data_IF_886056048561
#
_entry.id   IF_886056048561
#
_cell.length_a   1.000
_cell.length_b   1.000
_cell.length_c   1.000
_cell.angle_alpha   90.00
_cell.angle_beta   90.00
_cell.angle_gamma   90.00
#
_symmetry.space_group_name_H-M   'P 1'
#
loop_
_entity.id
_entity.type
_entity.pdbx_description
1 polymer ?
#
# COMPACT_ATOMS: atom_id res chain seq x y z
N UNK A 1 -31.61 -7.33 36.35
CA UNK A 1 -30.52 -6.35 35.54
C UNK A 1 -29.14 -7.16 35.22
N UNK A 2 -29.33 -7.06 33.36
CA UNK A 2 -28.59 -7.35 32.68
C UNK A 2 -27.09 -6.62 32.74
N UNK A 3 -26.19 -7.67 33.53
CA UNK A 3 -24.88 -6.79 33.52
C UNK A 3 -24.04 -7.54 31.89
N UNK A 4 -24.09 -6.07 30.70
CA UNK A 4 -23.43 -6.37 29.79
C UNK A 4 -21.99 -6.69 29.83
N UNK A 5 -21.19 -6.99 30.20
CA UNK A 5 -19.34 -7.16 30.59
C UNK A 5 -19.14 -6.77 28.81
N UNK A 6 -18.49 -5.89 28.79
CA UNK A 6 -17.66 -5.23 27.72
C UNK A 6 -16.29 -5.56 28.32
N UNK A 7 -16.23 -6.77 27.35
CA UNK A 7 -14.86 -7.72 27.42
C UNK A 7 -14.20 -6.20 26.26
N UNK A 8 -13.14 -5.51 27.08
CA UNK A 8 -12.24 -5.09 26.39
C UNK A 8 -10.75 -5.88 25.84
N UNK A 9 -11.12 -5.77 24.47
CA UNK A 9 -10.16 -6.52 23.54
C UNK A 9 -8.92 -5.54 23.84
N UNK A 10 -7.96 -6.23 24.37
CA UNK A 10 -6.59 -5.76 24.32
C UNK A 10 -6.17 -6.19 22.60
N UNK A 11 -6.13 -5.00 21.94
CA UNK A 11 -5.32 -4.62 20.64
C UNK A 11 -4.06 -5.52 21.26
N UNK A 12 -3.67 -6.29 20.06
CA UNK A 12 -1.93 -6.92 20.23
C UNK A 12 -0.89 -5.68 19.66
N UNK A 13 0.20 -5.32 20.05
CA UNK A 13 1.04 -3.70 20.18
C UNK A 13 2.16 -4.93 19.10
N UNK A 14 2.41 -4.38 18.20
CA UNK A 14 3.61 -4.59 17.00
C UNK A 14 4.87 -5.02 17.95
N UNK A 15 5.34 -6.06 17.80
CA UNK A 15 6.70 -6.62 17.92
C UNK A 15 7.38 -6.24 17.38
N UNK A 16 8.89 -5.87 18.20
CA UNK A 16 10.15 -5.60 16.88
C UNK A 16 11.27 -6.56 17.40
N UNK A 17 12.01 -6.59 16.22
CA UNK A 17 12.79 -7.80 16.67
C UNK A 17 13.92 -7.92 15.59
N UNK A 18 15.14 -8.15 15.96
CA UNK A 18 16.75 -8.18 15.01
C UNK A 18 16.84 -9.70 14.73
N UNK A 19 17.43 -10.15 13.82
CA UNK A 19 18.02 -11.56 13.52
C UNK A 19 19.49 -11.10 12.75
N UNK A 20 20.27 -11.60 13.36
CA UNK A 20 21.71 -11.42 12.96
C UNK A 20 21.86 -12.66 12.05
N UNK A 21 22.40 -12.63 10.82
CA UNK A 21 23.41 -13.22 10.16
C UNK A 21 24.68 -13.52 9.96
N UNK A 22 25.24 -14.28 11.16
CA UNK A 22 26.59 -14.46 11.29
C UNK A 22 27.50 -14.79 10.05
N UNK A 23 27.23 -15.65 8.86
CA UNK A 23 27.67 -16.08 7.90
C UNK A 23 27.72 -14.68 7.11
N UNK A 24 26.94 -13.96 7.14
CA UNK A 24 27.17 -12.62 6.31
C UNK A 24 27.22 -11.28 6.92
N UNK A 25 27.51 -11.41 7.94
CA UNK A 25 27.76 -10.40 9.02
C UNK A 25 26.77 -9.14 8.99
N UNK A 26 24.71 -9.44 8.91
CA UNK A 26 24.34 -8.74 8.11
C UNK A 26 23.02 -8.85 9.43
N UNK A 27 22.62 -7.86 9.48
CA UNK A 27 21.11 -7.79 10.10
C UNK A 27 20.15 -7.94 9.49
N UNK A 28 18.80 -8.61 9.86
CA UNK A 28 17.67 -8.47 9.40
C UNK A 28 16.55 -7.77 10.64
N UNK A 29 15.88 -6.63 10.25
CA UNK A 29 14.74 -6.60 11.42
C UNK A 29 13.36 -7.47 11.07
N UNK A 30 12.78 -7.58 12.11
CA UNK A 30 11.28 -8.34 11.93
C UNK A 30 10.53 -7.46 12.63
N UNK A 31 9.15 -7.21 12.09
CA UNK A 31 8.04 -6.38 12.96
C UNK A 31 6.85 -7.70 12.92
N UNK A 32 5.99 -8.10 14.09
CA UNK A 32 5.23 -8.99 13.90
C UNK A 32 3.62 -8.41 15.14
N UNK A 33 2.77 -8.31 13.94
CA UNK A 33 1.76 -8.16 14.55
C UNK A 33 0.22 -9.30 14.91
N UNK A 34 0.07 -9.64 15.59
CA UNK A 34 -0.87 -11.26 16.03
C UNK A 34 -2.53 -10.67 15.85
N UNK A 35 -3.28 -11.50 14.95
CA UNK A 35 -4.75 -11.38 15.37
C UNK A 35 -5.21 -11.11 16.70
N UNK A 36 -6.44 -9.97 17.02
CA UNK A 36 -6.80 -10.07 17.72
C UNK A 36 -7.77 -11.71 18.31
N UNK A 37 -8.54 -11.66 17.07
CA UNK A 37 -9.49 -13.27 17.87
C UNK A 37 -8.54 -14.31 17.48
N UNK A 38 -9.03 -15.51 17.63
CA UNK A 38 -8.96 -16.61 17.38
C UNK A 38 -9.95 -17.49 16.73
N UNK A 39 -9.92 -18.29 15.74
CA UNK A 39 -10.62 -19.11 15.10
C UNK A 39 -10.39 -20.80 15.49
N UNK A 40 -11.57 -21.12 16.25
CA UNK A 40 -11.50 -22.49 16.47
C UNK A 40 -11.65 -23.82 15.59
N UNK A 41 -10.52 -24.51 15.52
CA UNK A 41 -10.57 -25.32 14.22
C UNK A 41 -10.83 -26.58 14.82
N UNK A 42 -11.38 -27.37 14.07
CA UNK A 42 -11.79 -29.00 14.29
C UNK A 42 -10.46 -29.71 14.19
N UNK A 43 -10.47 -30.93 14.46
CA UNK A 43 -9.56 -32.05 14.29
C UNK A 43 -9.22 -31.88 13.28
N UNK A 44 -7.86 -31.82 12.38
CA UNK A 44 -6.40 -32.32 13.23
C UNK A 44 -6.10 -31.33 14.01
N UNK A 45 -6.53 -30.15 13.82
CA UNK A 45 -5.74 -28.68 14.34
C UNK A 45 -6.09 -28.70 15.91
N UNK A 46 -7.34 -29.02 16.75
CA UNK A 46 -7.61 -28.96 17.35
C UNK A 46 -7.76 -27.67 18.50
N UNK A 47 -7.96 -26.45 17.78
CA UNK A 47 -7.96 -25.32 18.56
C UNK A 47 -7.82 -23.92 18.39
N UNK A 48 -7.65 -23.06 19.03
CA UNK A 48 -7.60 -21.79 18.78
C UNK A 48 -6.46 -20.77 17.49
N UNK A 49 -6.60 -21.20 16.64
CA UNK A 49 -5.78 -20.65 15.23
C UNK A 49 -5.80 -18.78 15.34
N UNK A 50 -4.65 -19.04 15.54
CA UNK A 50 -4.25 -16.92 15.33
C UNK A 50 -3.61 -17.28 13.65
N UNK A 51 -3.43 -15.52 12.93
CA UNK A 51 -2.81 -14.89 12.19
C UNK A 51 -1.88 -14.14 12.22
N UNK A 52 -0.53 -13.90 12.27
CA UNK A 52 0.46 -13.22 12.34
C UNK A 52 0.83 -12.73 11.19
N UNK A 53 0.50 -10.79 11.22
CA UNK A 53 1.72 -10.15 10.40
C UNK A 53 2.59 -9.98 10.44
N UNK A 54 3.59 -10.69 9.41
CA UNK A 54 5.24 -10.39 9.64
C UNK A 54 5.64 -9.39 8.37
N UNK A 55 6.31 -8.40 9.23
CA UNK A 55 7.53 -7.28 8.21
C UNK A 55 8.64 -7.43 8.71
N UNK A 56 9.57 -7.26 7.32
CA UNK A 56 10.88 -7.64 7.07
C UNK A 56 11.50 -6.40 6.71
N UNK A 57 12.54 -5.69 7.15
CA UNK A 57 13.61 -4.91 6.34
C UNK A 57 15.07 -4.73 6.71
N UNK A 58 15.89 -4.39 5.96
CA UNK A 58 17.20 -4.31 5.77
C UNK A 58 17.78 -3.24 6.47
N UNK A 59 16.65 -2.12 6.93
CA UNK A 59 17.34 -0.79 7.67
C UNK A 59 16.54 -0.61 8.94
N UNK A 60 15.17 -0.93 9.38
CA UNK A 60 14.48 -1.09 10.22
C UNK A 60 13.66 0.04 10.20
N UNK A 61 13.38 0.43 9.37
CA UNK A 61 12.80 1.73 8.70
C UNK A 61 11.33 1.56 7.25
N UNK A 62 12.10 0.62 6.64
CA UNK A 62 11.27 0.53 5.21
C UNK A 62 10.87 -1.29 4.95
N UNK A 63 10.19 -1.35 4.95
CA UNK A 63 9.37 -2.88 4.58
C UNK A 63 9.21 -3.16 3.03
N UNK A 64 9.69 -3.41 2.89
CA UNK A 64 9.70 -4.44 1.26
C UNK A 64 9.31 -5.69 1.48
N UNK A 65 8.93 -6.39 2.75
CA UNK A 65 8.72 -7.89 2.55
C UNK A 65 8.08 -7.86 3.82
N UNK A 66 6.70 -8.62 3.33
CA UNK A 66 5.26 -9.28 4.74
C UNK A 66 5.37 -10.44 4.17
N UNK A 67 4.65 -11.32 5.12
CA UNK A 67 3.77 -12.35 5.04
C UNK A 67 3.02 -12.49 6.71
N UNK A 68 2.02 -13.53 5.93
CA UNK A 68 0.89 -13.69 7.11
C UNK A 68 1.24 -15.65 7.48
N UNK A 69 1.22 -15.33 8.62
CA UNK A 69 1.81 -16.75 9.47
C UNK A 69 0.47 -17.25 10.42
N UNK A 70 -0.08 -18.17 10.00
CA UNK A 70 -1.29 -18.92 10.68
C UNK A 70 -0.42 -20.33 11.46
N UNK A 71 -0.93 -19.58 12.71
CA UNK A 71 -0.44 -20.25 13.88
C UNK A 71 -0.94 -21.91 14.07
N UNK A 72 -2.01 -22.43 13.42
CA UNK A 72 -2.31 -23.89 13.83
C UNK A 72 -3.55 -23.90 12.26
N UNK A 73 -3.38 -25.04 11.88
CA UNK A 73 -3.97 -24.93 10.55
C UNK A 73 -3.37 -25.38 9.48
N UNK A 74 -3.95 -25.40 7.89
CA UNK A 74 -2.93 -25.67 6.91
C UNK A 74 -4.09 -24.73 6.05
N UNK A 75 -2.98 -23.81 5.26
CA UNK A 75 -3.69 -22.53 3.96
C UNK A 75 -3.66 -23.57 2.69
N UNK A 76 -5.23 -23.52 2.71
CA UNK A 76 -6.10 -24.11 1.52
C UNK A 76 -5.57 -23.71 0.04
N UNK A 77 -3.94 -23.41 -0.34
CA UNK A 77 -3.86 -22.76 -2.04
C UNK A 77 -2.74 -23.50 -2.13
N UNK A 78 -2.55 -23.83 -3.51
CA UNK A 78 -1.92 -24.42 -4.28
C UNK A 78 -0.29 -23.87 -4.38
N UNK A 79 1.07 -24.17 -3.91
CA UNK A 79 2.49 -24.05 -3.77
C UNK A 79 2.10 -23.84 -5.74
N UNK A 80 3.14 -22.37 -5.59
CA UNK A 80 3.35 -21.77 -6.94
C UNK A 80 2.31 -21.45 -8.06
N UNK A 81 0.81 -21.29 -7.15
CA UNK A 81 0.30 -20.11 -7.45
C UNK A 81 -0.34 -19.33 -6.60
N UNK A 82 -0.77 -18.38 -7.21
CA UNK A 82 -1.37 -16.85 -6.24
C UNK A 82 -2.57 -17.64 -5.54
N UNK A 83 -2.52 -17.35 -4.00
CA UNK A 83 -3.50 -17.42 -3.13
C UNK A 83 -4.87 -16.75 -2.38
N UNK A 84 -5.99 -17.00 -3.10
CA UNK A 84 -7.07 -15.82 -2.82
C UNK A 84 -7.28 -15.52 -1.15
N UNK A 85 -6.31 -14.45 -1.00
CA UNK A 85 -6.34 -14.09 0.61
C UNK A 85 -7.13 -12.61 0.00
N UNK A 86 -8.36 -12.08 1.16
CA UNK A 86 -9.15 -10.81 1.25
C UNK A 86 -8.14 -9.95 2.11
N UNK A 87 -8.58 -8.55 1.64
CA UNK A 87 -7.99 -7.69 2.65
C UNK A 87 -9.57 -7.12 3.30
N UNK A 88 -9.71 -6.37 4.28
CA UNK A 88 -10.45 -5.47 4.21
C UNK A 88 -9.87 -4.63 5.62
N UNK A 89 -9.40 -2.77 4.60
CA UNK A 89 -8.71 -2.20 5.83
C UNK A 89 -10.03 -0.89 6.05
N UNK A 90 -9.90 -0.88 7.44
CA UNK A 90 -11.00 0.40 8.16
C UNK A 90 -12.49 -0.35 7.22
N UNK A 91 -13.06 0.81 7.05
CA UNK A 91 -14.56 0.48 6.67
C UNK A 91 -14.93 0.43 4.98
N UNK A 92 -13.92 0.43 4.36
CA UNK A 92 -13.64 0.73 2.89
C UNK A 92 -14.15 -0.60 2.62
N UNK A 93 -14.19 -0.91 1.09
CA UNK A 93 -14.36 -2.38 0.40
C UNK A 93 -13.42 -3.16 0.66
N UNK A 94 -13.96 -4.92 0.25
CA UNK A 94 -13.23 -5.87 0.46
C UNK A 94 -12.28 -5.87 -0.95
N UNK A 95 -10.65 -5.77 -0.62
CA UNK A 95 -9.85 -5.81 -1.97
C UNK A 95 -8.83 -7.30 -2.04
N UNK A 96 -8.61 -8.07 -3.55
CA UNK A 96 -7.80 -8.70 -3.06
C UNK A 96 -5.89 -8.43 -2.74
N UNK A 97 -6.05 -9.23 -2.04
CA UNK A 97 -4.27 -9.93 -1.57
C UNK A 97 -3.78 -10.68 -2.43
N UNK A 98 -3.24 -10.49 -3.21
CA UNK A 98 -1.85 -11.50 -3.75
C UNK A 98 -1.34 -11.44 -2.95
N UNK A 99 -1.13 -13.01 -2.74
CA UNK A 99 -0.14 -13.74 -1.61
C UNK A 99 0.45 -15.25 -2.10
N UNK A 100 1.52 -15.80 -1.96
CA UNK A 100 1.75 -17.19 -2.18
C UNK A 100 2.23 -17.88 -1.27
N UNK A 101 2.07 -19.10 -1.50
CA UNK A 101 2.31 -19.95 0.24
C UNK A 101 4.38 -19.87 0.04
N UNK A 102 4.95 -20.19 0.83
CA UNK A 102 6.34 -19.65 0.82
C UNK A 102 6.53 -20.76 1.09
N UNK A 103 8.03 -21.72 0.70
CA UNK A 103 8.46 -22.68 0.82
C UNK A 103 7.22 -23.91 0.74
N UNK A 104 8.19 -25.09 1.53
CA UNK A 104 6.94 -26.26 1.66
C UNK A 104 6.31 -26.06 2.85
N UNK A 105 6.05 -25.02 3.57
CA UNK A 105 5.03 -24.68 4.33
C UNK A 105 3.52 -24.12 3.92
N UNK A 106 2.75 -24.99 4.19
CA UNK A 106 1.16 -24.62 4.41
C UNK A 106 0.76 -23.82 5.14
N UNK A 107 1.68 -23.51 6.66
CA UNK A 107 1.17 -22.17 7.44
C UNK A 107 1.53 -20.95 6.55
N UNK A 108 2.47 -20.47 6.15
CA UNK A 108 2.82 -19.27 5.71
C UNK A 108 2.65 -18.58 4.13
N UNK A 109 2.40 -17.46 4.13
CA UNK A 109 1.93 -16.40 2.70
C UNK A 109 2.73 -15.34 2.71
N UNK A 110 3.18 -15.21 1.55
CA UNK A 110 4.38 -14.28 1.31
C UNK A 110 3.34 -13.28 0.21
N UNK A 111 3.21 -11.73 1.07
CA UNK A 111 2.24 -11.14 0.26
C UNK A 111 2.78 -10.13 -0.76
N UNK A 112 2.21 -10.30 -1.56
CA UNK A 112 3.09 -9.74 -2.97
C UNK A 112 2.21 -7.88 -2.98
N UNK A 113 3.35 -6.90 -3.51
CA UNK A 113 3.53 -5.57 -3.51
C UNK A 113 3.43 -5.35 -1.44
N UNK A 114 4.36 -6.13 -0.99
CA UNK A 114 4.43 -5.75 0.07
C UNK A 114 4.49 -3.84 0.70
N UNK A 115 5.24 -2.91 0.15
CA UNK A 115 5.33 -1.67 0.11
C UNK A 115 3.68 -1.38 0.32
N UNK A 116 3.39 -1.40 -0.38
CA UNK A 116 1.69 -1.21 -0.72
C UNK A 116 1.06 -1.77 0.42
N UNK A 117 1.16 -2.52 1.08
CA UNK A 117 0.59 -3.50 1.87
C UNK A 117 0.73 -2.89 3.30
N UNK A 118 2.57 -2.61 3.69
CA UNK A 118 2.88 -1.80 5.13
C UNK A 118 2.40 -0.42 5.11
N UNK A 119 2.20 0.06 3.69
CA UNK A 119 1.39 1.60 3.80
C UNK A 119 -0.11 1.80 4.12
N UNK A 120 -0.67 0.69 3.69
CA UNK A 120 -2.27 0.55 4.05
C UNK A 120 -2.38 0.18 5.81
N UNK A 121 -1.27 -0.76 5.92
CA UNK A 121 -1.20 -1.27 7.52
C UNK A 121 -1.21 0.32 8.67
N UNK A 122 0.04 0.56 7.82
CA UNK A 122 -0.08 2.43 8.70
C UNK A 122 -0.98 2.97 8.88
N UNK A 123 -1.58 3.48 7.67
CA UNK A 123 -2.73 4.13 7.58
C UNK A 123 -3.97 3.54 8.52
N UNK A 124 -3.70 2.39 8.67
CA UNK A 124 -5.32 2.25 8.62
C UNK A 124 -4.97 1.53 10.62
N UNK A 125 -6.71 2.04 11.03
CA UNK A 125 -7.28 1.48 12.33
C UNK A 125 -6.99 0.24 12.70
N UNK A 126 -7.91 -0.68 11.93
CA UNK A 126 -8.52 -1.73 11.66
C UNK A 126 -8.20 -2.46 10.05
N UNK A 127 -7.82 -3.66 10.96
CA UNK A 127 -7.85 -4.82 9.20
C UNK A 127 -8.30 -6.01 9.31
N UNK A 128 -9.17 -6.56 8.53
CA UNK A 128 -9.43 -7.88 8.42
C UNK A 128 -8.90 -8.69 6.94
N UNK A 129 -8.10 -9.82 7.52
CA UNK A 129 -7.43 -10.59 6.44
C UNK A 129 -8.65 -11.55 6.41
N UNK A 130 -9.06 -12.19 5.16
CA UNK A 130 -9.66 -13.49 4.95
C UNK A 130 -8.79 -14.69 4.28
N UNK A 131 -8.32 -15.56 4.69
CA UNK A 131 -7.60 -16.92 4.19
C UNK A 131 -8.11 -18.09 4.10
N UNK A 132 -8.07 -18.97 2.83
CA UNK A 132 -9.02 -20.09 3.02
C UNK A 132 -7.65 -21.07 3.88
N UNK A 133 -8.69 -22.25 4.71
CA UNK A 133 -7.94 -22.64 5.45
C UNK A 133 -8.87 -24.25 5.15
N UNK A 134 -7.59 -25.40 4.92
CA UNK A 134 -8.47 -26.30 4.67
C UNK A 134 -9.32 -27.39 5.87
N UNK A 135 -10.36 -27.63 5.47
CA UNK A 135 -11.49 -28.12 6.42
C UNK A 135 -12.14 -26.98 7.18
N UNK A 136 -11.59 -25.92 7.22
CA UNK A 136 -12.36 -24.49 8.05
C UNK A 136 -12.90 -23.94 6.73
N UNK A 137 -12.05 -24.14 5.64
CA UNK A 137 -13.17 -22.55 4.74
C UNK A 137 -12.56 -21.15 4.79
N UNK A 138 -13.04 -20.00 4.53
CA UNK A 138 -12.51 -19.24 4.89
C UNK A 138 -12.83 -18.40 6.18
N UNK A 139 -11.66 -18.28 6.43
CA UNK A 139 -11.29 -17.76 7.87
C UNK A 139 -10.94 -16.06 8.56
N UNK A 140 -11.50 -15.33 9.06
CA UNK A 140 -11.43 -14.38 8.94
C UNK A 140 -10.58 -13.78 10.34
N UNK A 141 -9.63 -13.20 10.44
CA UNK A 141 -8.38 -12.68 11.34
C UNK A 141 -8.91 -11.07 11.25
N UNK A 142 -8.72 -10.38 12.53
CA UNK A 142 -8.66 -9.31 13.16
C UNK A 142 -7.55 -8.46 13.67
N UNK A 143 -7.29 -7.29 13.03
CA UNK A 143 -5.98 -6.55 13.73
C UNK A 143 -6.29 -4.99 13.88
N UNK A 144 -5.50 -4.56 14.64
CA UNK A 144 -5.82 -2.83 15.00
C UNK A 144 -4.08 -2.70 14.43
N UNK A 145 -3.74 -2.18 13.46
CA UNK A 145 -2.36 -2.23 13.10
C UNK A 145 -1.42 -0.84 13.54
N UNK A 146 -2.62 -0.04 14.09
CA UNK A 146 -2.17 1.62 14.65
C UNK A 146 -0.75 1.23 15.34
N UNK A 147 -0.30 2.44 15.38
CA UNK A 147 1.49 1.95 15.96
C UNK A 147 2.84 1.71 15.35
N UNK A 148 2.27 1.14 14.14
CA UNK A 148 4.02 0.88 13.06
C UNK A 148 4.47 1.99 12.96
N UNK A 149 5.41 1.75 13.59
CA UNK A 149 6.68 2.28 13.18
C UNK A 149 7.37 2.07 11.64
N UNK A 150 7.36 1.11 10.72
CA UNK A 150 7.98 1.05 9.84
C UNK A 150 6.99 1.58 8.49
N UNK A 151 7.51 1.67 7.65
CA UNK A 151 7.00 2.69 6.44
C UNK A 151 7.01 1.34 5.03
N UNK A 152 6.42 1.34 3.97
CA UNK A 152 6.53 0.38 3.28
C UNK A 152 7.33 1.10 1.72
N UNK A 153 7.24 2.67 2.06
CA UNK A 153 8.33 3.08 0.64
C UNK A 153 9.13 4.41 1.97
N UNK A 154 9.84 5.03 0.83
CA UNK A 154 10.86 6.22 1.63
C UNK A 154 10.23 7.09 1.32
N UNK A 155 10.66 7.88 2.96
CA UNK A 155 10.19 9.32 2.59
C UNK A 155 11.04 10.57 2.00
N UNK A 156 10.15 11.40 1.78
CA UNK A 156 10.76 12.35 0.84
C UNK A 156 11.82 12.31 -0.30
N UNK A 157 10.64 11.26 -0.90
CA UNK A 157 11.88 10.78 -2.22
C UNK A 157 10.46 11.20 -3.48
N UNK A 158 10.99 12.11 -4.35
CA UNK A 158 10.25 12.29 -6.09
C UNK A 158 9.35 11.12 -6.58
N UNK A 159 8.16 11.63 -6.48
CA UNK A 159 7.38 10.64 -7.28
C UNK A 159 6.92 9.32 -6.45
N UNK A 160 7.73 9.19 -5.34
CA UNK A 160 7.61 8.25 -4.12
C UNK A 160 6.51 8.04 -3.49
N UNK A 161 6.99 9.47 -2.75
CA UNK A 161 6.12 10.09 -1.43
C UNK A 161 5.90 11.44 -1.34
N UNK A 162 6.59 12.25 -2.33
CA UNK A 162 6.17 13.28 -2.91
C UNK A 162 5.75 13.50 -4.53
N UNK A 163 5.14 14.97 -4.74
CA UNK A 163 5.53 15.19 -5.82
C UNK A 163 4.57 16.94 -5.75
N UNK A 164 5.66 17.64 -6.88
CA UNK A 164 5.68 18.63 -7.14
C UNK A 164 5.09 19.65 -5.44
N UNK A 165 5.83 19.37 -4.66
CA UNK A 165 5.92 19.36 -3.28
C UNK A 165 5.07 19.26 -2.23
N UNK A 166 3.68 18.24 -2.77
CA UNK A 166 2.95 17.29 -2.45
C UNK A 166 3.37 16.02 -1.74
N UNK A 167 3.59 16.23 -0.37
CA UNK A 167 3.31 14.56 0.20
C UNK A 167 1.92 13.99 -0.16
N UNK A 168 2.32 12.72 -0.82
CA UNK A 168 1.09 11.59 -1.02
C UNK A 168 1.09 10.72 0.05
N UNK A 169 1.30 11.18 1.29
CA UNK A 169 1.44 9.81 2.35
C UNK A 169 0.03 10.48 3.59
N UNK A 170 -0.18 11.71 3.29
CA UNK A 170 -0.60 12.41 4.51
C UNK A 170 -1.83 13.14 3.95
N UNK A 171 -2.78 13.35 4.71
CA UNK A 171 -3.99 13.91 4.20
C UNK A 171 -3.73 15.38 4.04
N UNK A 172 -4.11 15.76 2.86
CA UNK A 172 -4.08 17.07 2.23
C UNK A 172 -5.37 18.09 3.56
N UNK A 173 -4.74 19.18 3.41
CA UNK A 173 -5.96 19.92 3.73
C UNK A 173 -7.05 20.84 2.48
N UNK A 174 -7.84 20.31 2.96
CA UNK A 174 -9.17 21.08 1.69
C UNK A 174 -9.48 22.20 2.19
N UNK A 175 -9.30 22.73 3.00
CA UNK A 175 -10.03 23.87 3.45
C UNK A 175 -9.22 24.77 2.55
N UNK A 176 -10.61 25.82 2.08
CA UNK A 176 -10.88 26.84 1.13
C UNK A 176 -10.48 26.77 -0.05
N UNK A 177 -10.22 25.47 -0.85
CA UNK A 177 -10.03 24.50 -1.98
C UNK A 177 -11.85 24.74 -2.89
N UNK A 178 -11.77 24.97 -3.71
CA UNK A 178 -12.76 25.40 -4.52
C UNK A 178 -13.26 23.82 -5.62
N UNK A 179 -13.83 22.82 -4.44
CA UNK A 179 -13.36 21.56 -5.16
C UNK A 179 -14.57 21.63 -6.69
N UNK A 180 -14.54 20.02 -7.48
CA UNK A 180 -15.14 19.81 -8.32
C UNK A 180 -15.35 18.64 -8.54
N UNK A 181 -16.01 18.32 -8.99
CA UNK A 181 -16.90 16.38 -8.85
C UNK A 181 -16.54 15.92 -7.56
N UNK A 182 -18.22 15.90 -6.72
CA UNK A 182 -18.83 15.45 -5.69
C UNK A 182 -19.37 14.14 -5.87
N UNK A 183 -18.59 12.84 -6.32
CA UNK A 183 -18.82 11.73 -5.96
C UNK A 183 -18.33 11.54 -5.01
N UNK A 184 -19.24 10.70 -3.62
CA UNK A 184 -19.45 11.32 -2.43
C UNK A 184 -17.94 11.36 -1.37
N UNK A 185 -17.35 10.82 -2.06
CA UNK A 185 -15.33 9.68 -1.64
C UNK A 185 -14.02 10.93 -2.20
N UNK A 186 -14.65 10.90 -3.53
CA UNK A 186 -13.54 11.85 -3.70
C UNK A 186 -13.90 12.93 -4.68
N UNK A 187 -12.58 13.62 -4.34
CA UNK A 187 -13.01 15.44 -4.24
C UNK A 187 -11.71 15.77 -5.08
N UNK A 188 -11.92 16.28 -6.36
CA UNK A 188 -10.88 17.04 -7.05
C UNK A 188 -11.05 18.53 -6.74
N UNK A 189 -10.18 19.44 -7.09
CA UNK A 189 -9.62 21.08 -7.26
C UNK A 189 -8.77 21.06 -8.50
N UNK A 190 -8.62 22.59 -9.16
CA UNK A 190 -7.29 22.91 -9.28
C UNK A 190 -6.61 23.66 -8.59
N UNK A 191 -5.06 23.36 -8.73
CA UNK A 191 -4.09 24.56 -8.54
C UNK A 191 -3.20 24.28 -9.80
N UNK A 192 -1.78 24.16 -9.06
CA UNK A 192 -0.71 24.20 -9.83
C UNK A 192 0.51 23.55 -8.80
N UNK A 193 1.08 23.28 -9.47
CA UNK A 193 2.43 22.27 -8.91
C UNK A 193 3.65 22.27 -10.08
N UNK A 194 4.62 22.68 -9.18
CA UNK A 194 6.24 22.36 -9.85
C UNK A 194 7.08 20.63 -10.01
N UNK A 195 6.58 20.19 -10.82
CA UNK A 195 6.78 19.34 -11.40
C UNK A 195 8.42 18.57 -11.67
N UNK A 196 8.77 19.66 -11.82
CA UNK A 196 10.12 19.53 -12.30
C UNK A 196 10.56 20.99 -11.47
N UNK A 197 12.09 21.05 -11.84
CA UNK A 197 12.64 22.35 -10.92
C UNK A 197 12.19 23.45 -12.20
N UNK A 198 11.53 24.69 -11.98
CA UNK A 198 11.54 25.79 -12.29
C UNK A 198 10.36 25.35 -13.18
N UNK A 199 9.76 24.64 -13.66
CA UNK A 199 8.45 24.53 -14.52
C UNK A 199 7.07 24.10 -13.65
N UNK A 200 6.18 25.39 -13.54
CA UNK A 200 5.12 25.14 -12.70
C UNK A 200 3.77 24.94 -13.83
N UNK A 201 3.22 23.82 -13.97
CA UNK A 201 1.95 23.39 -14.88
C UNK A 201 0.45 23.42 -13.81
N UNK A 202 -0.40 23.90 -14.36
CA UNK A 202 -1.56 23.59 -13.86
C UNK A 202 -2.28 22.18 -13.69
N UNK A 203 -2.32 22.17 -12.96
CA UNK A 203 -2.69 20.71 -12.06
C UNK A 203 -4.22 20.42 -11.75
N UNK A 204 -5.04 19.32 -12.16
CA UNK A 204 -5.97 18.61 -11.40
C UNK A 204 -5.79 18.23 -10.62
N UNK A 205 -5.80 18.60 -8.73
CA UNK A 205 -5.81 17.47 -7.82
C UNK A 205 -6.66 16.84 -7.35
N UNK A 206 -6.88 15.34 -7.35
CA UNK A 206 -8.41 14.18 -6.96
C UNK A 206 -7.37 13.84 -5.74
N UNK A 207 -8.49 14.04 -4.61
CA UNK A 207 -8.34 13.38 -3.14
C UNK A 207 -9.58 11.93 -2.74
N UNK A 208 -9.02 10.69 -2.58
CA UNK A 208 -10.24 9.98 -1.54
C UNK A 208 -9.98 10.50 -0.60
N UNK A 209 -11.36 10.29 0.49
CA UNK A 209 -10.68 10.72 1.99
C UNK A 209 -9.56 11.91 2.41
N UNK A 210 -9.27 13.07 1.41
CA UNK A 210 -8.20 14.07 2.39
C UNK A 210 -6.90 13.12 1.64
N UNK A 211 -7.02 11.90 1.03
CA UNK A 211 -5.32 11.69 0.61
C UNK A 211 -5.50 11.53 -1.16
N UNK A 212 -4.26 12.09 -1.54
CA UNK A 212 -4.07 12.34 -2.83
C UNK A 212 -4.16 10.73 -3.37
N UNK A 213 -5.22 10.89 -4.82
CA UNK A 213 -5.55 9.18 -5.68
C UNK A 213 -5.07 9.46 -6.70
N UNK A 214 -4.85 10.95 -7.14
CA UNK A 214 -4.87 11.02 -8.87
C UNK A 214 -4.32 12.78 -8.71
N UNK A 215 -3.14 13.15 -9.83
CA UNK A 215 -3.06 14.01 -10.38
C UNK A 215 -2.84 14.06 -11.89
N UNK A 216 -3.30 15.26 -12.42
CA UNK A 216 -3.32 15.10 -13.53
C UNK A 216 -2.85 16.50 -14.43
N UNK A 217 -1.60 16.80 -15.09
CA UNK A 217 -1.52 17.79 -15.36
C UNK A 217 -1.78 18.16 -17.14
N UNK A 218 -2.56 18.45 -17.78
CA UNK A 218 -2.68 18.61 -18.91
C UNK A 218 -2.09 20.40 -19.46
N UNK A 219 -1.43 20.30 -20.48
CA UNK A 219 -0.22 21.71 -21.26
C UNK A 219 -0.56 21.41 -22.73
N UNK A 220 -0.06 22.50 -23.32
CA UNK A 220 0.38 22.41 -24.99
C UNK A 220 1.19 21.15 -25.32
N UNK A 221 1.20 20.71 -26.56
CA UNK A 221 2.32 19.71 -26.95
C UNK A 221 3.76 20.66 -26.91
N UNK A 222 4.76 19.39 -26.05
CA UNK A 222 6.43 19.74 -25.77
C UNK A 222 6.90 18.82 -25.78
N UNK A 223 7.60 18.30 -26.50
CA UNK A 223 8.39 17.38 -26.99
C UNK A 223 9.64 17.46 -26.14
N UNK A 224 10.48 18.55 -25.74
CA UNK A 224 11.07 18.89 -25.19
C UNK A 224 11.27 18.74 -23.60
N UNK A 225 9.95 19.55 -23.06
CA UNK A 225 9.61 18.87 -21.57
C UNK A 225 9.22 18.03 -21.52
N UNK A 226 8.62 16.95 -22.56
CA UNK A 226 8.20 15.45 -22.38
C UNK A 226 9.45 14.60 -22.17
N UNK A 227 10.85 14.69 -22.82
CA UNK A 227 12.12 14.26 -22.10
C UNK A 227 12.81 14.53 -21.28
N UNK A 228 12.67 15.77 -20.75
CA UNK A 228 13.11 16.56 -19.29
C UNK A 228 12.05 15.87 -17.81
N UNK A 229 10.87 15.87 -18.49
CA UNK A 229 9.89 14.61 -17.34
C UNK A 229 10.57 13.77 -17.28
N UNK A 230 10.92 12.81 -18.71
CA UNK A 230 10.97 11.85 -18.31
C UNK A 230 12.29 11.02 -17.94
N UNK A 231 13.48 12.52 -17.77
CA UNK A 231 14.93 11.99 -17.42
C UNK A 231 14.88 12.61 -15.93
N UNK A 232 13.84 12.90 -15.58
CA UNK A 232 14.08 13.63 -14.16
C UNK A 232 13.02 12.21 -13.55
N UNK A 233 12.02 11.57 -13.90
CA UNK A 233 11.66 10.40 -13.44
C UNK A 233 12.64 9.33 -13.12
N UNK A 234 13.04 9.47 -13.97
CA UNK A 234 14.34 8.13 -14.32
C UNK A 234 15.30 7.87 -13.36
N UNK A 235 16.09 9.53 -13.27
CA UNK A 235 16.76 9.71 -12.19
C UNK A 235 16.15 9.55 -10.89
N UNK A 236 14.86 9.78 -10.51
CA UNK A 236 14.59 10.05 -9.09
C UNK A 236 14.23 8.30 -9.03
N UNK A 237 13.47 7.69 -9.70
CA UNK A 237 13.13 6.02 -9.39
C UNK A 237 14.26 4.87 -9.88
N UNK A 238 15.12 5.73 -10.29
CA UNK A 238 16.67 4.90 -10.75
C UNK A 238 15.98 4.03 -12.20
N UNK A 239 15.18 3.80 -12.59
CA UNK A 239 14.27 3.51 -13.66
C UNK A 239 14.89 3.93 -15.41
N UNK A 240 14.75 3.32 -16.08
CA UNK A 240 15.46 3.46 -17.70
C UNK A 240 14.14 3.22 -18.67
N UNK A 241 12.83 4.21 -18.18
CA UNK A 241 11.77 4.15 -19.52
C UNK A 241 11.81 5.14 -20.55
N UNK A 242 11.78 4.33 -21.49
CA UNK A 242 12.04 5.43 -22.50
C UNK A 242 10.47 5.75 -23.67
N UNK A 243 10.73 6.79 -23.72
CA UNK A 243 9.42 7.52 -24.41
C UNK A 243 9.44 6.23 -25.86
N UNK A 244 7.87 5.88 -25.90
CA UNK A 244 7.59 5.05 -28.06
C UNK A 244 6.46 5.88 -27.93
N UNK A 245 6.37 6.48 -29.27
CA UNK A 245 5.35 6.71 -29.72
C UNK A 245 4.62 8.04 -28.91
N UNK A 246 5.65 9.03 -28.38
CA UNK A 246 5.02 9.80 -27.64
C UNK A 246 4.02 9.75 -26.30
N UNK A 247 4.91 8.57 -25.78
CA UNK A 247 4.31 7.61 -24.28
C UNK A 247 5.21 6.94 -23.70
N UNK A 248 5.48 7.50 -22.23
CA UNK A 248 6.20 7.15 -21.10
C UNK A 248 5.22 6.72 -20.03
N UNK A 249 5.68 5.02 -19.55
CA UNK A 249 4.48 4.71 -19.09
C UNK A 249 5.41 4.03 -17.40
N UNK A 250 5.72 4.39 -16.43
CA UNK A 250 5.70 3.67 -15.35
C UNK A 250 4.85 2.82 -14.15
N UNK A 251 4.57 1.88 -14.23
CA UNK A 251 4.00 0.70 -13.03
C UNK A 251 4.47 0.79 -12.22
N UNK A 252 3.82 0.34 -10.69
CA UNK A 252 4.23 0.19 -9.29
C UNK A 252 4.67 -1.34 -9.60
N UNK A 253 5.77 -1.44 -8.67
CA UNK A 253 6.02 -2.85 -8.63
C UNK A 253 6.76 -2.64 -7.19
N UNK A 254 6.97 -3.70 -6.40
CA UNK A 254 7.81 -3.83 -4.94
C UNK A 254 8.84 -2.95 -4.49
N UNK A 255 9.61 -2.56 -5.62
CA UNK A 255 10.45 -1.31 -5.90
C UNK A 255 10.87 0.05 -6.45
N UNK A 256 9.20 0.00 -6.77
CA UNK A 256 9.04 1.23 -7.60
C UNK A 256 8.41 1.97 -7.18
N UNK A 257 7.44 1.56 -5.90
CA UNK A 257 7.18 2.11 -4.40
C UNK A 257 5.26 3.34 -5.09
N UNK A 258 5.20 3.39 -6.30
CA UNK A 258 4.46 4.21 -7.04
C UNK A 258 3.32 3.06 -7.28
N UNK A 259 2.32 3.64 -8.07
CA UNK A 259 0.78 3.05 -8.57
C UNK A 259 1.48 3.17 -10.05
N UNK A 260 1.55 4.28 -10.79
CA UNK A 260 1.64 4.58 -11.85
C UNK A 260 1.76 5.92 -12.21
N UNK A 261 2.79 6.19 -12.89
CA UNK A 261 3.16 7.61 -14.15
C UNK A 261 2.40 7.26 -15.46
N UNK A 262 1.80 7.98 -16.12
CA UNK A 262 1.82 7.81 -17.55
C UNK A 262 1.82 8.89 -18.16
N UNK A 263 2.56 9.71 -19.28
CA UNK A 263 3.04 11.00 -19.79
C UNK A 263 2.45 10.19 -21.08
N UNK A 264 1.97 11.36 -21.62
CA UNK A 264 0.95 11.49 -23.45
C UNK A 264 1.88 12.55 -23.81
N UNK A 265 2.16 12.65 -24.93
CA UNK A 265 2.47 14.07 -25.83
C UNK A 265 1.78 13.38 -27.03
N UNK A 266 1.17 14.31 -27.57
CA UNK A 266 0.36 14.44 -29.43
C UNK A 266 0.07 15.49 -29.59
N UNK A 267 -0.24 16.06 -30.85
CA UNK A 267 -0.75 17.12 -31.46
C UNK A 267 -1.90 17.44 -31.00
N UNK A 268 -3.24 16.77 -30.70
CA UNK A 268 -4.31 16.65 -30.79
C UNK A 268 -4.63 16.96 -29.20
N UNK A 269 -4.15 16.57 -28.39
CA UNK A 269 -4.06 16.37 -27.15
C UNK A 269 -2.95 16.82 -26.08
N UNK A 270 -2.28 17.08 -26.02
CA UNK A 270 -1.53 18.37 -25.65
C UNK A 270 0.02 17.16 -25.08
N UNK A 271 0.37 17.89 -23.85
CA UNK A 271 1.33 16.93 -22.99
C UNK A 271 0.24 16.90 -21.57
N UNK A 272 0.63 15.57 -21.90
CA UNK A 272 -0.69 15.20 -20.37
C UNK A 272 0.66 13.91 -19.47
N UNK A 273 0.23 14.88 -18.34
CA UNK A 273 1.06 13.52 -17.15
C UNK A 273 -0.03 13.35 -16.02
N UNK A 274 -0.02 12.16 -16.32
CA UNK A 274 -1.22 11.40 -15.15
C UNK A 274 -0.32 10.39 -14.03
N UNK A 275 -0.57 11.01 -12.72
CA UNK A 275 0.05 10.32 -11.80
C UNK A 275 -0.96 9.84 -10.87
N UNK A 276 -0.80 8.27 -10.77
CA UNK A 276 -1.76 7.89 -9.81
C UNK A 276 -1.03 7.41 -8.36
N UNK A 277 -1.99 7.80 -7.62
CA UNK A 277 -1.39 7.23 -6.35
C UNK A 277 -2.09 6.44 -5.20
N UNK A 278 -1.69 4.73 -4.98
CA UNK A 278 -1.84 3.87 -4.45
C UNK A 278 -1.00 3.43 -3.28
N UNK A 279 -1.12 3.68 -2.45
CA UNK A 279 -1.76 2.41 -1.16
C UNK A 279 -3.30 2.96 -1.10
N UNK A 280 -3.60 4.10 -1.44
CA UNK A 280 -4.74 4.96 -0.62
C UNK A 280 -6.46 4.54 -2.03
N UNK A 281 -6.39 3.64 -2.71
CA UNK A 281 -7.42 3.69 -3.58
C UNK A 281 -8.28 2.61 -3.00
N UNK A 282 -7.40 1.59 -2.42
CA UNK A 282 -8.11 1.11 -1.22
C UNK A 282 -8.22 1.65 -0.05
N UNK A 283 -9.67 2.39 0.22
CA UNK A 283 -10.43 1.96 1.80
C UNK A 283 -10.10 2.01 2.95
N UNK A 284 -9.30 3.20 3.39
CA UNK A 284 -9.15 3.59 4.68
C UNK A 284 -10.09 4.80 5.17
N UNK A 285 -11.66 4.44 5.15
CA UNK A 285 -12.33 5.67 5.64
C UNK A 285 -11.69 6.42 7.04
N UNK A 286 -11.93 7.82 6.91
CA UNK A 286 -11.79 8.83 8.14
C UNK A 286 -12.71 7.99 9.30
N UNK A 287 -11.52 7.71 10.56
CA UNK A 287 -12.41 7.72 11.39
C UNK A 287 -13.20 9.30 11.52
N UNK A 288 -14.68 9.05 11.76
CA UNK A 288 -15.55 10.40 12.51
C UNK A 288 -15.27 10.11 13.91
#
# INVERSE_FOLDING_TARGET
>A
MLVVSTGQLYANDWRYGEVRDEMRDSITYTSTLQSENKNQYSAPYDGGASLDILLVSNDGEISNTAALTLSKGQISCQIGENCEVKARFDDGSIEDLTAEIVGDSYSMLAVFNAAGFVEKLRLSKRVIIEIPVYREGRSQFKFSPSGLKWHGVADDKPYLSEIGGINLREKMDLTGKKLSNKNNRLKCFDDSIELIKGWIAPAKICTYEGMISFVSIKTKNDKKRLNEIVDDINKSLGSKVKVHNGVAIWLGDENLGVSSIIIFSDNKDGLRVEFSYNPVISKVPSAE
#
